data_IF_001436345118
#
_entry.id   IF_001436345118
#
_cell.length_a   1.000
_cell.length_b   1.000
_cell.length_c   1.000
_cell.angle_alpha   90.00
_cell.angle_beta   90.00
_cell.angle_gamma   90.00
#
_symmetry.space_group_name_H-M   'P 1'
#
loop_
_entity.id
_entity.type
_entity.pdbx_description
1 polymer ?
#
# COMPACT_ATOMS: atom_id res chain seq x y z
N UNK A 1 10.66 -1.24 21.96
CA UNK A 1 10.78 -2.00 20.95
C UNK A 1 10.10 -1.64 19.95
N UNK A 2 8.88 -1.29 19.64
CA UNK A 2 7.83 -1.49 18.84
C UNK A 2 7.88 0.08 17.87
N UNK A 3 8.58 1.56 18.99
CA UNK A 3 8.90 2.76 18.20
C UNK A 3 10.32 2.14 17.70
N UNK A 4 11.17 1.53 17.50
CA UNK A 4 12.15 1.21 16.74
C UNK A 4 11.68 0.18 15.42
N UNK A 5 10.94 -0.34 15.06
CA UNK A 5 10.40 -0.74 13.89
C UNK A 5 9.28 0.50 13.40
N UNK A 6 8.73 1.34 14.46
CA UNK A 6 8.22 2.07 13.58
C UNK A 6 9.04 3.73 12.72
N UNK A 7 10.25 4.00 13.33
CA UNK A 7 11.27 4.27 13.01
C UNK A 7 12.04 3.50 11.91
N UNK A 8 12.07 2.51 11.91
CA UNK A 8 12.77 1.54 10.52
C UNK A 8 11.98 1.75 9.15
N UNK A 9 10.40 1.54 9.38
CA UNK A 9 9.63 1.58 8.37
C UNK A 9 9.81 2.96 8.09
N UNK A 10 9.84 3.99 8.53
CA UNK A 10 9.78 5.56 8.02
C UNK A 10 11.02 5.65 7.25
N UNK A 11 12.18 5.18 8.22
CA UNK A 11 13.43 5.65 7.25
C UNK A 11 13.70 4.94 6.02
N UNK A 12 13.11 3.51 6.06
CA UNK A 12 13.14 2.90 4.65
C UNK A 12 11.94 3.78 3.61
N UNK A 13 11.19 4.51 3.99
CA UNK A 13 9.71 4.80 3.57
C UNK A 13 10.49 6.67 2.55
N UNK A 14 10.77 6.89 3.45
CA UNK A 14 11.18 8.34 3.05
C UNK A 14 12.21 8.66 1.82
N UNK A 15 13.23 7.42 1.61
CA UNK A 15 14.15 7.48 0.79
C UNK A 15 12.75 6.97 -0.36
N UNK A 16 11.86 5.60 -0.27
CA UNK A 16 11.44 5.67 -1.07
C UNK A 16 10.39 6.30 -1.46
N UNK A 17 10.03 7.67 -0.86
CA UNK A 17 9.00 8.79 -1.46
C UNK A 17 9.61 9.37 -2.49
N UNK A 18 11.04 9.31 -2.50
CA UNK A 18 11.88 10.20 -3.21
C UNK A 18 12.26 9.24 -4.64
N UNK A 19 12.70 7.86 -4.66
CA UNK A 19 12.41 7.47 -5.69
C UNK A 19 11.30 6.54 -6.54
N UNK A 20 10.39 6.81 -6.07
CA UNK A 20 8.93 6.94 -6.54
C UNK A 20 8.07 7.35 -7.42
N UNK A 21 8.61 9.48 -6.77
CA UNK A 21 8.32 10.58 -8.12
C UNK A 21 9.48 10.43 -9.25
N UNK A 22 10.45 9.61 -8.88
CA UNK A 22 11.14 9.70 -9.84
C UNK A 22 10.54 8.28 -11.02
N UNK A 23 10.21 7.40 -10.96
CA UNK A 23 9.72 6.11 -11.29
C UNK A 23 8.43 6.80 -11.93
N UNK A 24 7.26 7.72 -10.98
CA UNK A 24 5.70 8.08 -11.67
C UNK A 24 5.69 8.84 -13.00
N UNK A 25 7.18 9.67 -12.50
CA UNK A 25 7.28 10.55 -14.15
C UNK A 25 7.73 10.18 -15.45
N UNK A 26 8.00 8.33 -15.12
CA UNK A 26 8.26 7.49 -16.44
C UNK A 26 7.34 6.83 -16.92
N UNK A 27 6.43 6.11 -15.95
CA UNK A 27 5.30 5.22 -16.08
C UNK A 27 4.00 5.56 -16.29
N UNK A 28 3.40 4.97 -16.69
CA UNK A 28 1.75 5.14 -16.88
C UNK A 28 1.14 4.44 -15.26
N UNK A 29 0.74 6.08 -15.08
CA UNK A 29 0.20 5.81 -13.35
C UNK A 29 -0.16 4.55 -12.76
N UNK A 30 -1.39 3.98 -13.73
CA UNK A 30 -1.96 2.87 -13.37
C UNK A 30 -1.22 1.80 -13.05
N UNK A 31 -0.11 1.66 -14.09
CA UNK A 31 0.92 0.92 -13.88
C UNK A 31 2.05 0.66 -12.84
N UNK A 32 1.98 1.98 -12.78
CA UNK A 32 3.18 2.10 -11.07
C UNK A 32 2.18 2.13 -10.24
N UNK A 33 1.14 2.64 -10.04
CA UNK A 33 0.11 2.30 -8.77
C UNK A 33 -0.17 0.24 -9.07
N UNK A 34 0.02 -0.45 -9.95
CA UNK A 34 -0.27 -1.73 -9.81
C UNK A 34 0.62 -2.56 -9.55
N UNK A 35 2.08 -2.34 -9.49
CA UNK A 35 3.43 -2.94 -9.33
C UNK A 35 3.68 -2.31 -7.63
N UNK A 36 3.32 -1.19 -7.97
CA UNK A 36 3.22 -0.83 -6.08
C UNK A 36 2.46 -0.93 -4.91
N UNK A 37 1.02 -1.65 -6.06
CA UNK A 37 0.66 -2.81 -4.92
C UNK A 37 1.16 -4.19 -4.69
N UNK A 38 1.84 -4.62 -5.81
CA UNK A 38 2.64 -5.78 -5.71
C UNK A 38 3.88 -5.97 -4.33
N UNK A 39 4.52 -4.97 -4.49
CA UNK A 39 5.60 -4.58 -3.94
C UNK A 39 4.97 -4.93 -1.60
N UNK A 40 4.03 -3.83 -2.21
CA UNK A 40 3.40 -3.75 -0.62
C UNK A 40 2.71 -5.32 -0.07
N UNK A 41 2.21 -5.77 -1.16
CA UNK A 41 1.30 -7.44 -1.01
C UNK A 41 2.27 -8.84 -0.71
N UNK A 42 3.79 -8.68 -1.41
CA UNK A 42 4.73 -9.11 -1.10
C UNK A 42 5.48 -8.80 -0.05
N UNK A 43 5.28 -7.32 0.58
CA UNK A 43 5.92 -7.48 1.58
C UNK A 43 5.01 -7.97 3.10
N UNK A 44 3.98 -7.55 2.81
CA UNK A 44 2.91 -7.96 3.93
C UNK A 44 2.44 -9.71 3.96
N UNK A 45 2.72 -10.27 2.70
CA UNK A 45 2.70 -12.14 2.76
C UNK A 45 4.19 -12.41 3.21
N UNK A 46 4.97 -11.73 3.22
CA UNK A 46 6.88 -11.92 3.87
C UNK A 46 6.44 -11.78 5.67
N UNK A 47 6.22 -10.93 5.67
CA UNK A 47 5.55 -10.85 7.13
C UNK A 47 4.75 -11.68 8.02
N UNK A 48 3.57 -11.96 7.54
CA UNK A 48 2.46 -13.18 7.45
C UNK A 48 3.32 -14.69 7.70
N UNK A 49 4.59 -14.63 6.88
CA UNK A 49 5.76 -15.96 6.53
C UNK A 49 6.07 -16.02 8.11
N UNK A 50 6.71 -14.37 8.53
CA UNK A 50 7.63 -14.69 9.86
C UNK A 50 7.08 -15.00 10.75
N UNK A 51 7.72 -16.49 11.16
CA UNK A 51 7.48 -16.33 12.81
C UNK A 51 7.42 -15.63 13.86
N UNK A 52 8.92 -15.60 13.76
CA UNK A 52 9.69 -14.46 14.81
C UNK A 52 9.72 -13.08 14.59
N UNK A 53 8.67 -12.52 15.45
CA UNK A 53 8.41 -10.97 15.24
C UNK A 53 10.04 -10.04 16.14
N UNK A 54 10.89 -10.67 16.84
CA UNK A 54 11.73 -10.26 16.91
C UNK A 54 13.29 -9.99 16.08
N UNK A 55 13.04 -11.18 15.34
CA UNK A 55 14.16 -11.87 14.30
C UNK A 55 14.51 -10.43 13.26
N UNK A 56 15.63 -10.51 13.19
CA UNK A 56 16.31 -9.44 11.89
C UNK A 56 15.62 -9.26 10.66
N UNK A 57 14.94 -10.57 10.46
CA UNK A 57 14.13 -10.83 9.15
C UNK A 57 12.92 -10.16 9.03
N UNK A 58 12.39 -9.31 10.04
CA UNK A 58 11.80 -8.43 10.26
C UNK A 58 12.01 -7.20 9.78
N UNK A 59 12.70 -6.96 10.28
CA UNK A 59 13.26 -5.31 9.65
C UNK A 59 12.88 -5.34 7.82
N UNK A 60 13.20 -6.54 7.75
CA UNK A 60 13.77 -6.15 6.19
C UNK A 60 12.10 -6.59 5.26
N UNK A 61 11.40 -7.42 6.24
CA UNK A 61 9.97 -7.23 5.52
C UNK A 61 9.15 -6.19 5.42
N UNK A 62 9.26 -5.11 7.16
CA UNK A 62 9.47 -3.99 7.07
C UNK A 62 9.62 -2.78 6.10
N UNK A 63 10.76 -2.93 6.03
CA UNK A 63 11.57 -1.98 4.73
C UNK A 63 10.78 -2.35 3.58
N UNK A 64 10.49 -3.34 3.12
CA UNK A 64 9.78 -3.10 1.95
C UNK A 64 8.37 -2.69 1.73
N UNK A 65 7.32 -2.86 2.59
CA UNK A 65 6.55 -3.09 3.56
C UNK A 65 6.15 -1.49 3.19
N UNK A 66 6.88 -0.66 3.77
CA UNK A 66 7.02 0.86 3.86
C UNK A 66 7.39 1.62 2.82
N UNK A 67 8.26 0.81 1.54
CA UNK A 67 8.71 1.36 0.45
C UNK A 67 7.23 1.19 -0.22
N UNK A 68 6.41 -0.07 -0.27
CA UNK A 68 5.44 -0.40 -1.20
C UNK A 68 4.02 0.70 -0.74
N UNK A 69 3.92 0.82 0.42
CA UNK A 69 2.95 1.24 1.10
C UNK A 69 3.15 2.95 0.53
N UNK A 70 3.92 3.58 0.62
CA UNK A 70 3.90 4.78 0.58
C UNK A 70 4.21 5.47 -1.24
N UNK A 71 4.80 3.89 -2.21
CA UNK A 71 4.52 4.03 -3.55
C UNK A 71 3.19 4.29 -3.61
N UNK A 72 2.56 2.84 -3.77
CA UNK A 72 0.79 2.80 -3.74
C UNK A 72 0.13 4.21 -3.41
N UNK A 73 0.51 5.12 -2.11
CA UNK A 73 -0.28 6.21 -1.66
C UNK A 73 -0.10 7.20 -2.90
N UNK A 74 1.36 7.60 -2.86
CA UNK A 74 1.64 8.34 -4.41
C UNK A 74 1.30 8.31 -5.21
N UNK A 75 1.31 6.94 -5.88
CA UNK A 75 0.59 6.67 -7.21
C UNK A 75 -1.07 6.78 -7.24
N UNK A 76 -1.49 6.50 -6.27
CA UNK A 76 -2.74 6.99 -6.33
C UNK A 76 -3.72 8.25 -5.95
N UNK A 77 -2.63 9.10 -4.94
CA UNK A 77 -2.83 10.35 -5.24
C UNK A 77 -2.86 11.01 -6.71
N UNK A 78 -1.61 10.92 -7.47
CA UNK A 78 -1.26 11.30 -8.60
C UNK A 78 -1.92 10.44 -9.18
N UNK A 79 -2.64 9.51 -9.57
CA UNK A 79 -4.02 8.89 -10.58
C UNK A 79 -5.17 10.11 -10.52
N UNK A 80 -5.31 10.30 -8.82
CA UNK A 80 -6.56 11.06 -8.96
C UNK A 80 -6.33 12.69 -9.15
N UNK A 81 -5.12 12.92 -9.21
CA UNK A 81 -4.61 14.21 -9.90
C UNK A 81 -4.76 14.37 -10.86
N UNK A 82 -4.68 13.62 -12.27
CA UNK A 82 -4.86 13.26 -13.43
C UNK A 82 -6.30 13.27 -13.84
N UNK A 83 -7.13 12.57 -13.09
CA UNK A 83 -8.79 12.37 -13.84
C UNK A 83 -9.31 13.38 -13.26
N UNK A 84 -9.17 14.12 -11.71
CA UNK A 84 -10.34 14.57 -11.05
C UNK A 84 -10.25 15.77 -11.81
N UNK A 85 -11.42 16.41 -11.82
CA UNK A 85 -11.55 17.95 -12.55
C UNK A 85 -11.11 18.91 -11.86
N UNK A 86 -10.26 20.16 -12.06
CA UNK A 86 -9.69 21.01 -11.09
C UNK A 86 -10.54 21.56 -10.15
N UNK A 87 -11.86 21.91 -10.00
CA UNK A 87 -13.14 22.18 -9.41
C UNK A 87 -13.11 21.62 -8.17
N UNK A 88 -12.97 19.90 -8.40
CA UNK A 88 -13.20 19.13 -7.35
C UNK A 88 -12.43 18.43 -6.79
N UNK A 89 -10.88 18.43 -7.81
CA UNK A 89 -9.91 17.30 -7.32
C UNK A 89 -9.54 17.74 -5.78
N UNK A 90 -9.85 18.53 -4.59
CA UNK A 90 -10.20 18.78 -3.29
C UNK A 90 -10.49 18.36 -2.64
N UNK A 91 -11.98 17.72 -3.07
CA UNK A 91 -12.84 17.10 -2.52
C UNK A 91 -12.79 15.82 -2.82
N UNK A 92 -12.40 15.10 -4.08
CA UNK A 92 -11.85 13.95 -4.44
C UNK A 92 -10.99 13.18 -3.88
N UNK A 93 -9.90 14.32 -3.34
CA UNK A 93 -8.24 13.80 -2.79
C UNK A 93 -8.90 13.95 -1.23
N UNK A 94 -9.77 14.81 -0.61
CA UNK A 94 -10.49 14.50 0.64
C UNK A 94 -11.64 13.25 1.08
N UNK A 95 -12.28 12.89 0.05
CA UNK A 95 -13.05 11.55 -0.45
C UNK A 95 -12.11 10.42 -0.15
N UNK A 96 -10.95 10.07 -0.77
CA UNK A 96 -9.63 9.26 -0.55
C UNK A 96 -9.28 9.19 1.10
N UNK A 97 -9.41 10.37 1.40
CA UNK A 97 -8.18 10.46 2.53
C UNK A 97 -9.25 9.92 3.67
N UNK A 98 -10.61 10.32 3.47
CA UNK A 98 -11.76 9.94 4.79
C UNK A 98 -11.97 8.28 4.49
N UNK A 99 -11.81 7.48 2.75
CA UNK A 99 -11.85 6.35 3.48
C UNK A 99 -10.89 5.47 3.65
N UNK A 100 -9.20 6.31 3.42
CA UNK A 100 -8.29 5.80 3.95
C UNK A 100 -8.50 5.53 5.78
N UNK A 101 -8.82 6.65 6.28
CA UNK A 101 -8.86 6.77 7.45
C UNK A 101 -9.90 5.46 8.25
N UNK A 102 -10.73 5.66 7.46
CA UNK A 102 -11.88 4.75 7.86
C UNK A 102 -10.82 2.87 7.86
N UNK A 103 -10.64 2.89 6.31
CA UNK A 103 -9.80 1.53 6.35
C UNK A 103 -8.66 1.32 7.57
N UNK A 104 -8.18 2.34 8.08
CA UNK A 104 -7.00 2.19 9.38
C UNK A 104 -7.57 2.27 10.54
N UNK A 105 -8.73 2.03 10.34
CA UNK A 105 -9.82 2.35 11.75
C UNK A 105 -10.21 0.88 11.66
N UNK A 106 -10.26 0.25 10.55
CA UNK A 106 -11.04 -1.05 10.57
C UNK A 106 -10.17 -2.01 10.83
N UNK A 107 -9.23 -1.62 9.85
CA UNK A 107 -7.68 -2.84 10.72
C UNK A 107 -7.16 -2.55 11.59
N UNK A 108 -7.37 -1.62 12.27
CA UNK A 108 -6.65 -1.64 13.35
C UNK A 108 -7.21 -2.43 14.42
N UNK A 109 -9.13 -2.06 14.27
CA UNK A 109 -10.10 -3.19 14.85
C UNK A 109 -9.80 -4.20 15.09
N UNK A 110 -9.71 -4.67 13.34
CA UNK A 110 -10.15 -6.23 12.77
C UNK A 110 -8.97 -6.34 13.14
N UNK A 111 -7.71 -6.31 12.65
CA UNK A 111 -6.28 -6.64 12.91
C UNK A 111 -6.18 -6.62 14.72
N UNK A 112 -6.68 -6.11 15.58
CA UNK A 112 -6.38 -6.02 17.16
C UNK A 112 -7.26 -7.39 17.43
N UNK A 113 -8.07 -7.61 17.01
CA UNK A 113 -8.94 -8.88 17.41
C UNK A 113 -8.53 -10.60 17.13
N UNK A 114 -7.65 -9.86 16.05
CA UNK A 114 -6.96 -11.04 14.74
C UNK A 114 -5.33 -11.46 15.92
N UNK A 115 -4.94 -10.47 16.26
CA UNK A 115 -3.79 -10.08 16.82
C UNK A 115 -3.75 -11.38 18.22
N UNK A 116 -5.18 -10.87 18.81
CA UNK A 116 -5.49 -11.54 20.27
C UNK A 116 -5.81 -12.86 20.33
N UNK A 117 -6.12 -13.25 19.08
CA UNK A 117 -7.22 -14.42 19.14
C UNK A 117 -6.36 -15.66 18.47
N UNK A 118 -5.51 -15.43 17.26
CA UNK A 118 -4.79 -16.41 16.24
C UNK A 118 -3.63 -16.11 16.72
N UNK A 119 -2.88 -15.29 16.41
CA UNK A 119 -1.43 -14.88 16.42
C UNK A 119 -0.70 -13.92 16.08
N UNK A 120 0.43 -13.27 16.38
CA UNK A 120 0.90 -11.53 16.55
C UNK A 120 1.31 -11.57 14.76
N UNK A 121 1.29 -12.55 14.01
CA UNK A 121 1.54 -12.36 12.51
C UNK A 121 0.34 -12.45 11.56
N UNK A 122 -0.72 -12.97 12.07
CA UNK A 122 -2.12 -13.00 11.44
C UNK A 122 -2.60 -12.06 11.03
N UNK A 123 -2.19 -10.45 11.71
CA UNK A 123 -2.91 -9.11 11.37
C UNK A 123 -1.94 -8.85 9.64
N UNK A 124 -0.61 -9.19 9.69
CA UNK A 124 -0.22 -9.10 8.20
C UNK A 124 -0.63 -9.71 7.57
N UNK A 125 -0.74 -11.10 7.49
CA UNK A 125 -1.32 -11.57 6.26
C UNK A 125 -3.00 -11.17 6.17
N UNK A 126 -3.49 -10.64 6.49
CA UNK A 126 -4.95 -10.33 6.67
C UNK A 126 -4.73 -8.97 5.48
N UNK A 127 -3.47 -8.08 5.98
CA UNK A 127 -3.30 -6.84 5.24
C UNK A 127 -2.91 -7.51 3.91
N UNK A 128 -1.78 -8.64 3.81
CA UNK A 128 -1.48 -8.63 2.60
C UNK A 128 -2.65 -9.27 1.60
N UNK A 129 -3.44 -9.84 2.08
CA UNK A 129 -4.79 -10.61 1.50
C UNK A 129 -5.45 -9.09 0.90
N UNK A 130 -5.53 -8.38 1.58
CA UNK A 130 -6.53 -6.67 1.01
C UNK A 130 -5.65 -6.45 0.32
N UNK A 131 -4.31 -6.13 0.52
CA UNK A 131 -3.52 -5.70 -0.69
C UNK A 131 -3.29 -6.49 -2.20
N UNK A 132 -3.49 -7.86 -2.13
CA UNK A 132 -3.44 -8.75 -3.19
C UNK A 132 -5.03 -9.00 -3.79
N UNK A 133 -6.03 -8.07 -3.38
CA UNK A 133 -7.41 -8.05 -3.77
C UNK A 133 -7.11 -6.40 -4.12
N UNK A 134 -7.01 -5.68 -3.90
CA UNK A 134 -6.05 -4.07 -4.16
C UNK A 134 -5.71 -4.64 -5.66
N UNK A 135 -4.22 -5.35 -5.56
CA UNK A 135 -3.97 -5.33 -6.78
C UNK A 135 -4.84 -6.21 -7.90
N UNK A 136 -5.78 -7.21 -7.88
CA UNK A 136 -6.36 -7.70 -8.76
C UNK A 136 -7.63 -6.67 -9.34
N UNK A 137 -8.04 -5.79 -8.21
CA UNK A 137 -8.72 -4.73 -8.87
C UNK A 137 -7.60 -3.91 -9.61
N UNK A 138 -7.13 -3.30 -9.33
CA UNK A 138 -5.98 -2.26 -10.17
C UNK A 138 -5.69 -3.17 -11.73
N UNK A 139 -5.48 -4.37 -11.38
CA UNK A 139 -5.04 -5.28 -12.52
C UNK A 139 -6.38 -5.06 -13.95
N UNK A 140 -7.54 -4.99 -13.18
CA UNK A 140 -8.47 -5.06 -13.68
C UNK A 140 -9.11 -3.86 -14.43
N UNK A 141 -8.37 -2.87 -13.91
CA UNK A 141 -9.00 -1.54 -14.01
C UNK A 141 -8.40 -0.70 -15.08
N UNK A 142 -6.51 -1.82 -14.63
CA UNK A 142 -5.97 -1.49 -16.16
C UNK A 142 -6.23 -2.23 -17.77
N UNK A 143 -6.33 -3.08 -17.24
CA UNK A 143 -7.34 -3.65 -18.55
C UNK A 143 -8.52 -3.22 -19.37
N UNK A 144 -9.71 -2.79 -18.35
CA UNK A 144 -10.38 -1.97 -18.60
C UNK A 144 -10.01 -0.47 -19.50
N UNK A 145 -8.65 -0.31 -18.97
CA UNK A 145 -8.62 1.27 -19.41
C UNK A 145 -8.11 1.03 -21.21
N UNK A 146 -6.91 -0.06 -21.18
CA UNK A 146 -6.27 -0.70 -22.24
C UNK A 146 -7.46 -1.15 -23.63
N UNK A 147 -8.99 -1.54 -23.42
CA UNK A 147 -9.66 -1.67 -24.19
C UNK A 147 -10.27 -0.75 -24.28
N UNK A 148 -10.34 0.43 -23.29
CA UNK A 148 -11.11 1.82 -24.50
C UNK A 148 -10.17 2.66 -24.71
N UNK A 149 -8.91 1.97 -24.72
CA UNK A 149 -8.24 2.89 -25.63
C UNK A 149 -8.02 2.14 -27.53
N UNK A 150 -8.15 0.98 -27.27
CA UNK A 150 -8.36 0.21 -28.67
C UNK A 150 -9.80 0.15 -29.46
N UNK A 151 -10.76 0.65 -28.84
CA UNK A 151 -12.28 1.18 -29.68
C UNK A 151 -12.13 2.93 -29.79
#
# INVERSE_FOLDING_TARGET
MAALLYVAVQACAIPGALLINFFIDKFDRVLALAISMGIAATGYLYLGFIEDVQGTQMYIGVGLLGLGEIFANISAISLIGSVAPPKARGAVIGGFSFFGAVGIFLVASIGGQIFDSISPTAPFTMVGIANLTLLTLALFCFSLERRKKEN
#
